data_IF_685531723915
#
_entry.id   IF_685531723915
#
_cell.length_a   1.000
_cell.length_b   1.000
_cell.length_c   1.000
_cell.angle_alpha   90.00
_cell.angle_beta   90.00
_cell.angle_gamma   90.00
#
_symmetry.space_group_name_H-M   'P 1'
#
loop_
_entity.id
_entity.type
_entity.pdbx_description
1 polymer ?
#
# COMPACT_ATOMS: atom_id res chain seq x y z
N UNK A 1 -2.80 7.32 11.49
CA UNK A 1 -2.64 5.60 11.32
C UNK A 1 -0.64 5.72 11.30
N UNK A 2 -0.28 5.18 12.39
CA UNK A 2 1.04 5.36 12.32
C UNK A 2 1.68 4.86 11.02
N UNK A 3 3.24 4.56 10.89
CA UNK A 3 3.67 4.22 9.43
C UNK A 3 3.76 2.29 9.70
N UNK A 4 4.30 1.76 11.06
CA UNK A 4 4.18 0.47 11.95
C UNK A 4 2.84 -0.28 11.14
N UNK A 5 1.91 0.56 11.91
CA UNK A 5 0.33 0.04 11.27
C UNK A 5 -0.05 0.17 10.19
N UNK A 6 0.27 0.57 8.92
CA UNK A 6 0.26 0.68 7.15
C UNK A 6 0.84 -0.84 6.90
N UNK A 7 2.54 -0.86 7.68
CA UNK A 7 2.85 -1.82 6.72
C UNK A 7 2.53 -3.40 7.65
N UNK A 8 2.24 -3.00 8.49
CA UNK A 8 1.26 -4.27 9.98
C UNK A 8 0.15 -4.86 8.91
N UNK A 9 -0.12 -3.91 8.63
CA UNK A 9 -2.06 -3.88 7.62
C UNK A 9 -1.46 -4.70 5.81
N UNK A 10 -0.88 -4.51 5.45
CA UNK A 10 -0.27 -4.72 4.23
C UNK A 10 0.58 -5.83 4.34
N UNK A 11 1.51 -6.05 5.54
CA UNK A 11 2.07 -7.83 5.56
C UNK A 11 1.09 -8.38 5.95
N UNK A 12 -0.15 -8.46 6.47
CA UNK A 12 -1.15 -9.36 7.14
C UNK A 12 -2.45 -9.70 5.59
N UNK A 13 -2.41 -8.76 4.72
CA UNK A 13 -3.49 -9.16 3.76
C UNK A 13 -2.89 -8.77 3.07
N UNK A 14 -1.58 -8.53 2.42
CA UNK A 14 -0.90 -8.68 0.93
C UNK A 14 -0.16 -10.24 0.62
N UNK A 15 0.63 -10.49 2.19
CA UNK A 15 1.84 -11.69 1.54
C UNK A 15 0.90 -12.60 1.66
N UNK A 16 1.65 -13.62 0.57
CA UNK A 16 1.59 -14.21 -0.02
C UNK A 16 0.24 -14.23 -1.12
N UNK A 17 -0.48 -13.20 -1.66
CA UNK A 17 -1.16 -12.63 -2.26
C UNK A 17 -0.45 -12.83 -4.09
N UNK A 18 -1.19 -13.65 -4.47
CA UNK A 18 -0.38 -13.51 -6.06
C UNK A 18 -0.51 -12.04 -6.92
N UNK A 19 0.39 -11.90 -7.49
CA UNK A 19 0.17 -10.54 -8.70
C UNK A 19 -1.34 -9.72 -9.34
N UNK A 20 -1.54 -10.93 -9.12
CA UNK A 20 -3.12 -10.74 -10.43
C UNK A 20 -4.12 -10.56 -9.66
N UNK A 21 -3.69 -10.88 -8.42
CA UNK A 21 -5.24 -10.41 -7.25
C UNK A 21 -5.31 -9.25 -6.48
N UNK A 22 -4.13 -8.40 -6.60
CA UNK A 22 -3.75 -7.74 -5.52
C UNK A 22 -4.83 -6.92 -5.51
N UNK A 23 -5.38 -6.06 -6.10
CA UNK A 23 -6.17 -4.99 -6.58
C UNK A 23 -7.22 -5.05 -5.78
N UNK A 24 -7.56 -6.81 -5.72
CA UNK A 24 -8.90 -7.18 -5.29
C UNK A 24 -8.93 -7.80 -3.26
N UNK A 25 -7.27 -7.85 -2.98
CA UNK A 25 -7.53 -7.73 -1.70
C UNK A 25 -6.35 -6.64 -0.97
N UNK A 26 -6.64 -5.67 -1.19
CA UNK A 26 -6.16 -4.44 -0.88
C UNK A 26 -7.57 -3.50 -0.32
N UNK A 27 -8.04 -3.67 0.85
CA UNK A 27 -8.86 -3.54 1.59
C UNK A 27 -8.99 -1.47 1.39
N UNK A 28 -9.13 -1.08 0.32
CA UNK A 28 -9.33 0.55 0.10
C UNK A 28 -10.28 0.98 -1.70
N UNK A 29 -10.34 1.93 -1.51
CA UNK A 29 -11.33 2.34 -3.21
C UNK A 29 -10.06 1.83 -4.12
N UNK A 30 -10.33 1.33 -4.74
CA UNK A 30 -9.64 1.20 -5.88
C UNK A 30 -9.00 2.75 -6.66
N UNK A 31 -9.59 3.17 -6.75
CA UNK A 31 -9.77 4.68 -7.06
C UNK A 31 -8.45 5.25 -6.50
N UNK A 32 -7.87 4.86 -5.34
CA UNK A 32 -6.82 5.14 -4.50
C UNK A 32 -5.71 4.95 -4.08
N UNK A 33 -5.87 3.44 -5.02
CA UNK A 33 -4.43 2.14 -4.79
C UNK A 33 -4.16 2.15 -6.22
N UNK A 34 -2.63 2.91 -6.11
CA UNK A 34 -2.06 2.71 -7.69
C UNK A 34 -1.01 1.44 -7.66
N UNK A 35 -0.95 0.45 -8.43
CA UNK A 35 0.28 -0.36 -8.65
C UNK A 35 0.80 -0.36 -9.61
N UNK A 36 2.41 0.16 -9.48
CA UNK A 36 3.07 0.46 -10.50
C UNK A 36 4.77 -0.47 -11.09
N UNK A 37 4.32 -1.72 -11.37
CA UNK A 37 5.03 -2.99 -12.07
C UNK A 37 6.74 -2.37 -12.49
N UNK A 38 7.25 -2.80 -11.32
CA UNK A 38 9.25 -2.20 -12.35
C UNK A 38 9.48 -3.55 -12.74
N UNK A 39 10.64 -2.96 -13.87
CA UNK A 39 10.91 -3.69 -14.91
C UNK A 39 11.95 -4.96 -14.25
N UNK A 40 12.21 -4.37 -12.68
CA UNK A 40 13.23 -5.72 -11.76
C UNK A 40 12.65 -6.59 -11.09
N UNK A 41 11.29 -6.85 -11.61
CA UNK A 41 10.44 -7.89 -11.17
C UNK A 41 9.65 -7.52 -9.74
N UNK A 42 9.51 -6.47 -9.00
CA UNK A 42 8.71 -5.86 -7.90
C UNK A 42 7.91 -4.79 -8.27
N UNK A 43 6.98 -4.43 -7.68
CA UNK A 43 5.87 -3.33 -7.59
C UNK A 43 6.15 -2.58 -6.51
N UNK A 44 5.60 -1.21 -6.94
CA UNK A 44 5.17 -0.06 -6.10
C UNK A 44 4.04 -0.28 -6.07
N UNK A 45 3.57 -0.35 -4.66
CA UNK A 45 1.98 0.25 -4.37
C UNK A 45 2.16 1.60 -3.38
N UNK A 46 1.16 2.19 -3.99
CA UNK A 46 1.06 3.53 -3.67
C UNK A 46 -0.65 3.39 -3.05
N UNK A 47 -0.89 3.86 -2.10
CA UNK A 47 -2.24 3.84 -1.03
C UNK A 47 -2.07 5.40 -0.72
N UNK A 48 -3.74 6.13 -0.98
CA UNK A 48 -3.87 7.62 -0.75
C UNK A 48 -4.81 7.46 0.51
N UNK A 49 -4.74 7.69 1.95
CA UNK A 49 -5.32 8.04 2.88
C UNK A 49 -6.33 8.88 3.01
N UNK A 50 -7.38 8.97 2.79
CA UNK A 50 -7.60 10.09 3.37
C UNK A 50 -8.58 10.23 4.69
N UNK A 51 -8.92 11.30 5.12
CA UNK A 51 -9.86 11.52 6.55
C UNK A 51 -10.57 12.40 6.15
N UNK A 52 -11.76 12.68 5.47
CA UNK A 52 -12.73 13.35 4.94
C UNK A 52 -13.83 13.91 5.56
N UNK A 53 -13.59 12.79 7.12
CA UNK A 53 -15.31 13.40 7.78
C UNK A 53 -14.89 14.30 8.92
N UNK A 54 -14.11 14.86 9.38
CA UNK A 54 -13.96 15.87 10.41
C UNK A 54 -12.68 16.94 10.07
N UNK A 55 -13.01 18.38 10.25
CA UNK A 55 -11.58 19.09 10.02
C UNK A 55 -10.64 18.94 11.30
N UNK A 56 -9.80 19.01 11.36
CA UNK A 56 -8.86 19.29 10.00
C UNK A 56 -8.55 18.26 9.42
N UNK A 57 -9.19 18.66 7.60
CA UNK A 57 -8.71 17.17 7.12
C UNK A 57 -7.64 16.98 6.85
N UNK A 58 -7.26 15.75 6.86
CA UNK A 58 -5.97 15.06 6.83
C UNK A 58 -5.58 13.89 6.17
N UNK A 59 -4.81 13.69 4.98
CA UNK A 59 -4.40 12.36 3.95
C UNK A 59 -3.09 12.40 4.15
N UNK A 60 -2.74 11.33 3.91
CA UNK A 60 -1.26 10.42 3.42
C UNK A 60 -1.49 9.66 2.87
N UNK A 61 -0.28 9.84 2.24
CA UNK A 61 0.09 8.66 1.26
C UNK A 61 1.39 7.80 1.78
N UNK A 62 0.98 6.44 1.30
CA UNK A 62 1.82 4.97 1.72
C UNK A 62 2.16 4.81 0.93
N UNK A 63 3.52 4.87 0.35
CA UNK A 63 4.73 3.83 -0.48
C UNK A 63 5.62 3.02 -0.36
N UNK A 64 5.20 1.62 -0.89
CA UNK A 64 5.74 0.53 -0.34
C UNK A 64 6.20 -0.25 -1.57
N UNK A 65 6.77 -1.07 -1.89
CA UNK A 65 7.76 -2.25 -2.51
C UNK A 65 7.74 -3.22 -2.54
N UNK A 66 6.80 -3.92 -2.79
CA UNK A 66 6.00 -5.03 -3.01
C UNK A 66 7.30 -6.13 -3.72
N UNK A 67 8.19 -7.08 -3.24
CA UNK A 67 8.78 -7.91 -3.91
C UNK A 67 8.07 -9.74 -3.75
N UNK A 68 8.47 -10.02 -5.01
CA UNK A 68 7.78 -11.30 -5.75
C UNK A 68 8.10 -12.44 -5.58
N UNK A 69 8.25 -13.80 -4.63
CA UNK A 69 8.33 -15.33 -5.07
C UNK A 69 7.38 -15.56 -5.87
N UNK A 70 7.99 -16.36 -6.79
CA UNK A 70 6.81 -17.53 -7.94
C UNK A 70 5.46 -16.57 -8.05
N UNK A 71 5.37 -15.39 -8.32
CA UNK A 71 4.47 -14.55 -8.46
C UNK A 71 3.50 -14.48 -7.52
N UNK A 72 3.62 -14.40 -6.62
CA UNK A 72 3.10 -13.95 -4.98
C UNK A 72 4.03 -13.03 -4.05
N UNK A 73 3.74 -11.95 -3.36
CA UNK A 73 3.80 -11.29 -2.65
C UNK A 73 4.43 -12.07 -1.76
N UNK A 74 6.15 -11.90 -1.53
CA UNK A 74 7.17 -12.66 -0.66
C UNK A 74 7.44 -11.00 0.65
N UNK A 75 7.69 -10.17 0.34
CA UNK A 75 8.01 -9.27 1.24
C UNK A 75 7.44 -7.51 1.09
N UNK A 76 7.54 -7.23 1.86
CA UNK A 76 7.21 -5.76 1.98
C UNK A 76 7.89 -4.81 2.33
N UNK A 77 8.67 -3.67 1.04
CA UNK A 77 10.14 -2.95 1.81
C UNK A 77 9.76 -1.76 1.59
N UNK A 78 10.59 -0.87 2.17
CA UNK A 78 10.37 0.47 1.62
C UNK A 78 9.49 1.67 1.75
N UNK A 79 8.61 1.16 2.63
CA UNK A 79 7.61 1.76 3.24
C UNK A 79 7.90 3.26 3.52
N UNK A 80 7.17 4.03 2.74
CA UNK A 80 7.39 5.65 3.35
C UNK A 80 5.96 6.10 3.03
N UNK A 81 5.66 6.77 5.16
CA UNK A 81 4.41 6.97 4.84
C UNK A 81 4.76 8.90 4.44
N UNK A 82 3.86 10.52 3.79
CA UNK A 82 4.04 11.51 3.82
C UNK A 82 2.53 12.02 4.40
N UNK A 83 2.42 12.60 5.63
CA UNK A 83 1.18 13.14 5.79
C UNK A 83 0.89 14.54 5.29
N UNK A 84 -0.26 14.91 5.54
CA UNK A 84 -0.68 15.92 4.79
C UNK A 84 -1.71 16.82 5.83
N UNK A 85 -1.49 17.82 6.03
CA UNK A 85 -2.90 17.95 6.91
C UNK A 85 -2.31 18.82 8.32
N UNK A 86 -2.65 19.92 8.76
CA UNK A 86 -2.38 20.68 10.54
C UNK A 86 -3.13 19.73 11.21
#
# INVERSE_FOLDING_TARGET
>A
MGLDAITGACEANLTGVHAVHLAGCIDHPAEDVDVIWLADGTAVLAIRLWQEVEPPFRHAVAVMTLEFANGAVDAIKNVARRSFGA
#
